data_IF_350017959020
#
_entry.id   IF_350017959020
#
_cell.length_a   1.000
_cell.length_b   1.000
_cell.length_c   1.000
_cell.angle_alpha   90.00
_cell.angle_beta   90.00
_cell.angle_gamma   90.00
#
_symmetry.space_group_name_H-M   'P 1'
#
loop_
_entity.id
_entity.type
_entity.pdbx_description
1 polymer ?
#
# COMPACT_ATOMS: atom_id res chain seq x y z
N UNK A 1 -3.45 -20.27 -10.63
CA UNK A 1 -1.73 -19.67 -10.31
C UNK A 1 -1.67 -18.36 -10.58
N UNK A 2 -2.88 -17.83 -11.18
CA UNK A 2 -2.89 -15.85 -11.45
C UNK A 2 -2.56 -15.09 -10.34
N UNK A 3 -3.88 -15.91 -8.95
CA UNK A 3 -3.91 -15.36 -7.35
C UNK A 3 -2.87 -15.01 -6.90
N UNK A 4 -1.35 -16.43 -7.41
CA UNK A 4 -0.83 -16.67 -6.59
C UNK A 4 0.82 -15.53 -6.87
N UNK A 5 0.57 -15.16 -7.84
CA UNK A 5 1.34 -14.16 -8.80
C UNK A 5 0.92 -12.81 -8.56
N UNK A 6 -0.43 -12.79 -8.29
CA UNK A 6 -0.94 -11.47 -7.82
C UNK A 6 -0.85 -10.70 -6.27
N UNK A 7 -0.59 -12.14 -5.20
CA UNK A 7 -0.55 -11.83 -4.03
C UNK A 7 1.31 -11.50 -3.51
N UNK A 8 1.71 -12.01 -4.74
CA UNK A 8 3.12 -12.35 -4.37
C UNK A 8 3.88 -11.07 -4.86
N UNK A 9 2.80 -10.18 -6.31
CA UNK A 9 3.26 -9.00 -6.85
C UNK A 9 2.85 -7.99 -5.71
N UNK A 10 1.89 -7.88 -5.08
CA UNK A 10 1.18 -7.10 -4.09
C UNK A 10 2.60 -6.30 -2.92
N UNK A 11 2.46 -7.83 -2.45
CA UNK A 11 3.77 -7.82 -1.61
C UNK A 11 4.82 -7.60 -1.54
N UNK A 12 5.21 -7.56 -3.16
CA UNK A 12 6.54 -7.13 -3.17
C UNK A 12 6.45 -5.55 -3.62
N UNK A 13 5.11 -5.01 -4.23
CA UNK A 13 4.84 -3.41 -4.31
C UNK A 13 5.36 -2.75 -3.15
N UNK A 14 4.56 -3.71 -1.64
CA UNK A 14 4.22 -2.87 -0.32
C UNK A 14 5.54 -3.16 -0.18
N UNK A 15 6.72 -4.23 -0.27
CA UNK A 15 8.28 -4.20 -0.12
C UNK A 15 8.81 -2.80 -0.71
N UNK A 16 8.51 -2.87 -1.79
CA UNK A 16 9.23 -1.83 -2.60
C UNK A 16 8.75 -0.28 -1.96
N UNK A 17 7.48 0.05 -1.47
CA UNK A 17 7.24 1.11 -1.16
C UNK A 17 7.89 1.38 0.13
N UNK A 18 8.28 0.71 1.25
CA UNK A 18 8.84 0.74 2.28
C UNK A 18 10.21 1.32 2.16
N UNK A 19 10.89 0.12 1.14
CA UNK A 19 12.25 0.80 0.98
C UNK A 19 12.51 2.13 -0.33
N UNK A 20 11.64 2.78 -1.00
CA UNK A 20 11.31 3.75 -1.52
C UNK A 20 11.69 4.87 -0.77
N UNK A 21 10.53 4.82 0.40
CA UNK A 21 10.53 5.86 1.55
C UNK A 21 12.15 6.06 2.48
N UNK A 22 12.28 4.80 2.37
CA UNK A 22 14.23 4.58 3.13
C UNK A 22 15.35 4.96 2.25
N UNK A 23 15.20 4.82 1.36
CA UNK A 23 16.02 5.21 0.16
C UNK A 23 15.95 7.00 -0.17
N UNK A 24 14.72 7.65 0.49
CA UNK A 24 14.42 8.68 -0.63
C UNK A 24 14.16 8.82 -1.99
N UNK A 25 13.56 7.95 -2.44
CA UNK A 25 13.46 7.72 -4.19
C UNK A 25 12.32 8.69 -4.34
N UNK A 26 12.38 9.55 -5.41
CA UNK A 26 12.08 10.84 -5.79
C UNK A 26 11.78 11.31 -7.04
N UNK A 27 10.43 11.01 -7.45
CA UNK A 27 9.59 11.47 -8.74
C UNK A 27 9.18 12.23 -8.30
N UNK A 28 9.25 13.21 -9.46
CA UNK A 28 8.68 14.84 -9.49
C UNK A 28 8.62 15.70 -8.37
N UNK A 29 9.88 15.46 -7.91
CA UNK A 29 10.25 16.18 -6.54
C UNK A 29 9.86 15.50 -5.19
N UNK A 30 9.04 14.70 -5.53
CA UNK A 30 8.03 14.18 -4.11
C UNK A 30 8.40 12.58 -3.67
N UNK A 31 8.67 12.29 -2.79
CA UNK A 31 8.56 10.91 -2.33
C UNK A 31 7.46 9.91 -1.74
N UNK A 32 6.56 11.05 -1.28
CA UNK A 32 5.47 10.36 -0.94
C UNK A 32 4.91 10.06 -2.30
N UNK A 33 4.98 10.56 -3.10
CA UNK A 33 4.41 10.67 -5.17
C UNK A 33 4.64 8.59 -5.11
N UNK A 34 5.80 8.50 -4.87
CA UNK A 34 6.76 6.89 -5.37
C UNK A 34 6.03 6.46 -4.25
N UNK A 35 5.72 6.67 -2.69
CA UNK A 35 5.96 6.06 -2.08
C UNK A 35 3.98 5.05 -1.74
N UNK A 36 3.39 6.10 -2.04
CA UNK A 36 1.85 6.14 -2.27
C UNK A 36 1.65 5.23 -3.87
N UNK A 37 2.12 5.56 -4.89
CA UNK A 37 1.83 5.18 -6.30
C UNK A 37 1.81 3.33 -6.01
N UNK A 38 3.27 2.94 -5.64
CA UNK A 38 3.57 1.64 -5.43
C UNK A 38 2.38 1.20 -4.35
N UNK A 39 2.16 1.58 -3.16
CA UNK A 39 0.73 1.21 -2.02
C UNK A 39 0.07 1.42 -3.12
N UNK A 40 -0.78 2.04 -3.83
CA UNK A 40 -1.80 2.40 -4.21
C UNK A 40 -1.51 1.24 -5.65
N UNK A 41 -1.17 0.86 -6.42
CA UNK A 41 -0.60 -0.25 -7.45
C UNK A 41 -0.72 -1.77 -6.89
N UNK A 42 -0.22 -1.87 -5.86
CA UNK A 42 0.20 -2.84 -4.77
C UNK A 42 -1.34 -3.54 -4.29
N UNK A 43 -1.97 -2.43 -3.96
CA UNK A 43 -3.41 -2.34 -3.35
C UNK A 43 -4.12 -3.34 -4.35
N UNK A 44 -4.38 -2.40 -5.37
CA UNK A 44 -5.10 -3.00 -6.91
C UNK A 44 -4.59 -4.21 -6.78
N UNK A 45 -3.94 -5.02 -7.19
CA UNK A 45 -2.78 -6.09 -7.10
C UNK A 45 -3.25 -7.30 -6.55
N UNK A 46 -3.58 -6.25 -4.87
CA UNK A 46 -3.67 -7.46 -3.72
C UNK A 46 -5.25 -7.73 -3.91
N UNK A 47 -5.94 -6.60 -4.03
CA UNK A 47 -7.60 -6.75 -4.49
C UNK A 47 -8.05 -7.85 -5.91
N UNK A 48 -7.57 -7.67 -6.71
CA UNK A 48 -7.39 -8.25 -8.06
C UNK A 48 -7.09 -9.64 -7.45
N UNK A 49 -6.22 -10.09 -7.01
CA UNK A 49 -5.32 -11.50 -6.31
C UNK A 49 -6.34 -12.08 -5.36
N UNK A 50 -7.27 -11.51 -4.74
CA UNK A 50 -8.13 -11.75 -3.56
C UNK A 50 -9.18 -12.07 -4.62
N UNK A 51 -10.04 -11.60 -5.20
CA UNK A 51 -11.19 -11.67 -6.72
C UNK A 51 -10.72 -13.21 -7.10
N UNK A 52 -9.52 -13.46 -7.99
CA UNK A 52 -9.46 -13.94 -8.53
C UNK A 52 -8.92 -15.61 -7.68
N UNK A 53 -9.27 -15.94 -6.22
CA UNK A 53 -9.09 -16.47 -5.60
C UNK A 53 -10.14 -17.12 -4.83
N UNK A 54 -11.37 -16.76 -5.27
CA UNK A 54 -12.96 -16.97 -4.86
C UNK A 54 -13.08 -18.20 -5.61
N UNK A 55 -11.99 -18.65 -6.00
CA UNK A 55 -12.93 -19.96 -7.40
C UNK A 55 -11.58 -21.38 -6.95
N UNK A 56 -10.17 -21.08 -6.18
CA UNK A 56 -9.76 -22.26 -6.06
C UNK A 56 -9.12 -22.59 -4.37
N UNK A 57 -10.23 -23.16 -4.35
CA UNK A 57 -9.25 -23.77 -2.92
C UNK A 57 -8.73 -24.84 -2.96
N UNK A 58 -7.31 -24.41 -3.22
CA UNK A 58 -5.82 -25.56 -3.25
C UNK A 58 -5.54 -25.23 -1.25
N UNK A 59 -4.98 -26.23 -0.93
CA UNK A 59 -4.37 -26.11 0.58
C UNK A 59 -3.01 -24.80 -0.18
N UNK A 60 -3.88 -23.60 0.73
CA UNK A 60 -2.06 -22.63 0.69
C UNK A 60 -1.48 -23.06 1.71
N UNK A 61 -0.13 -22.53 1.86
CA UNK A 61 0.74 -22.88 3.19
C UNK A 61 0.49 -21.55 4.32
N UNK A 62 0.89 -21.85 5.16
CA UNK A 62 0.09 -20.85 6.04
C UNK A 62 1.33 -19.95 5.93
N UNK A 63 2.40 -20.00 5.28
CA UNK A 63 3.50 -19.02 4.76
C UNK A 63 2.79 -17.63 3.97
N UNK A 64 2.16 -18.10 2.83
CA UNK A 64 2.04 -17.41 1.61
C UNK A 64 0.64 -16.70 2.61
N UNK A 65 -0.37 -17.83 3.32
CA UNK A 65 -1.18 -16.76 3.72
C UNK A 65 -0.88 -15.14 4.63
N UNK A 66 -0.22 -15.38 5.26
CA UNK A 66 0.70 -14.29 6.57
C UNK A 66 1.31 -13.14 4.99
N UNK A 67 1.79 -13.94 3.79
CA UNK A 67 2.41 -12.87 3.21
C UNK A 67 1.23 -12.45 2.67
N UNK A 68 0.19 -12.57 1.77
CA UNK A 68 -0.67 -12.04 1.27
C UNK A 68 -1.39 -10.74 2.38
N UNK A 69 -1.73 -11.89 3.41
CA UNK A 69 -1.98 -10.39 4.51
C UNK A 69 -1.69 -9.36 4.63
N UNK A 70 -0.46 -9.16 4.88
CA UNK A 70 0.83 -8.30 5.27
C UNK A 70 0.77 -7.55 3.61
N UNK A 71 1.11 -7.97 2.75
CA UNK A 71 0.95 -6.57 1.43
C UNK A 71 -0.28 -6.17 1.39
N UNK A 72 -1.93 -6.94 1.41
CA UNK A 72 -2.75 -6.57 1.23
C UNK A 72 -3.18 -5.59 2.31
N UNK A 73 -2.84 -5.61 3.56
CA UNK A 73 -3.11 -4.51 4.69
C UNK A 73 -2.38 -3.53 4.48
N UNK A 74 -0.95 -3.88 3.91
CA UNK A 74 0.09 -2.98 3.93
C UNK A 74 -0.19 -1.97 3.32
N UNK A 75 -0.53 -2.35 1.97
CA UNK A 75 -1.12 -1.74 0.34
C UNK A 75 -2.25 -0.54 1.14
N UNK A 76 -3.12 -1.56 1.89
CA UNK A 76 -4.46 -0.75 2.34
C UNK A 76 -3.80 0.43 3.26
N UNK A 77 -3.03 0.27 3.87
CA UNK A 77 -2.63 1.31 5.17
C UNK A 77 -2.36 2.34 4.27
N UNK A 78 -0.92 2.28 3.30
CA UNK A 78 -0.17 3.31 2.51
C UNK A 78 -1.37 3.73 1.76
N UNK A 79 -2.36 3.76 0.83
CA UNK A 79 -3.22 4.26 -0.11
C UNK A 79 -4.31 4.72 1.14
N UNK A 80 -4.64 4.01 2.17
CA UNK A 80 -5.87 5.10 2.75
C UNK A 80 -5.33 6.15 3.53
N UNK A 81 -3.53 6.03 4.24
CA UNK A 81 -3.47 7.03 5.58
C UNK A 81 -2.68 7.95 4.28
N UNK A 82 -2.34 7.74 3.32
CA UNK A 82 -1.24 8.75 2.09
C UNK A 82 -2.26 9.31 1.33
N UNK A 83 -3.75 8.71 0.77
CA UNK A 83 -4.57 9.61 0.01
C UNK A 83 -4.55 10.93 -0.42
N UNK A 84 -4.19 11.65 -1.32
CA UNK A 84 -4.32 12.43 -1.85
C UNK A 84 -5.56 13.84 -0.64
N UNK A 85 -6.61 12.73 -0.87
CA UNK A 85 -7.36 13.83 -0.19
C UNK A 85 -7.77 14.07 1.27
N UNK A 86 -7.32 13.08 2.08
CA UNK A 86 -6.69 12.69 3.12
C UNK A 86 -5.63 13.06 3.69
N UNK A 87 -4.63 13.52 2.32
CA UNK A 87 -2.91 14.48 3.11
C UNK A 87 -3.47 15.56 2.68
N UNK A 88 -4.20 16.37 2.26
CA UNK A 88 -4.55 17.81 2.67
C UNK A 88 -5.69 18.10 3.26
N UNK A 89 -6.67 16.89 4.38
CA UNK A 89 -6.97 17.09 5.16
C UNK A 89 -6.44 17.78 6.43
N UNK A 90 -5.52 16.41 6.46
CA UNK A 90 -4.71 16.11 7.68
C UNK A 90 -3.44 17.30 7.27
N UNK A 91 -2.71 18.10 6.11
CA UNK A 91 -2.33 18.96 6.19
C UNK A 91 -3.08 20.18 6.96
N UNK A 92 -4.37 20.42 6.81
CA UNK A 92 -5.02 21.31 7.03
C UNK A 92 -5.31 21.49 8.57
N UNK A 93 -5.69 20.07 8.86
CA UNK A 93 -5.67 19.98 10.32
C UNK A 93 -4.59 20.26 11.35
N UNK A 94 -3.31 20.05 10.74
CA UNK A 94 -2.07 19.93 11.69
C UNK A 94 -1.74 21.66 11.28
N UNK A 95 -1.48 22.27 10.36
CA UNK A 95 -2.08 23.79 10.51
C UNK A 95 -2.96 24.23 11.42
N UNK A 96 -4.09 24.30 11.30
CA UNK A 96 -4.96 24.83 12.26
C UNK A 96 -4.95 24.50 13.70
N UNK A 97 -3.81 23.43 13.87
CA UNK A 97 -3.57 22.96 15.79
C UNK A 97 -2.36 24.02 15.75
N UNK A 98 -1.38 23.75 15.10
CA UNK A 98 -0.41 24.66 15.64
C UNK A 98 -0.55 26.31 15.39
N UNK A 99 -1.88 26.55 14.69
CA UNK A 99 -2.11 28.20 15.30
C UNK A 99 -3.11 28.19 16.08
N UNK A 100 -4.06 27.35 16.40
CA UNK A 100 -5.12 27.71 17.55
C UNK A 100 -4.03 27.11 19.21
N UNK A 101 -2.91 27.11 18.73
CA UNK A 101 -2.09 26.44 20.32
C UNK A 101 -0.86 27.50 20.47
N UNK A 102 -1.19 28.89 19.51
CA UNK A 102 -0.09 29.98 19.83
C UNK A 102 -0.84 31.03 20.26
#
# INVERSE_FOLDING_TARGET
MLGKIFAWTGAAFFLIAIVSILLNWRIYGSELFVFYGLGFTGFILSVAGRFWKLGTDGHLSSLFKKVERLGFYGNMIITIVFFPPFYMIWGTFVKWLMFSAG
#
